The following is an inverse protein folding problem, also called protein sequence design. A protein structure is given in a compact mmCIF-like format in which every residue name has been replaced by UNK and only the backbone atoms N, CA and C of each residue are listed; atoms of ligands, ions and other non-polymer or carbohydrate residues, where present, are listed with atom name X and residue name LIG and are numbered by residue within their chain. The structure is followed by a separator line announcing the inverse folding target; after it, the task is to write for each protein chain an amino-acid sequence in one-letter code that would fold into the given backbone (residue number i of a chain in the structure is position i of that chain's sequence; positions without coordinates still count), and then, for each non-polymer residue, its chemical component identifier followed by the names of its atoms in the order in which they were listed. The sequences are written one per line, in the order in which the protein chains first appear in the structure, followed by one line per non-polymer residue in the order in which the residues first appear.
data_IF_194589688393
#
_entry.id   IF_194589688393
#
_cell.length_a   1.000
_cell.length_b   1.000
_cell.length_c   1.000
_cell.angle_alpha   90.00
_cell.angle_beta   90.00
_cell.angle_gamma   90.00
#
_symmetry.space_group_name_H-M   'P 1'
#
loop_
_entity.id
_entity.type
_entity.pdbx_description
1 polymer ?
#
# COMPACT_ATOMS: atom_id res chain seq x y z
N UNK A 1 0.55 -10.76 -11.07
CA UNK A 1 1.31 -9.98 -12.37
C UNK A 1 1.84 -9.00 -11.54
N UNK A 2 3.14 -8.49 -10.73
CA UNK A 2 3.96 -7.46 -10.93
C UNK A 2 3.54 -6.59 -12.18
N UNK A 3 2.71 -4.77 -11.55
CA UNK A 3 2.69 -4.04 -12.35
C UNK A 3 4.03 -3.16 -12.80
N UNK A 4 4.51 -2.33 -11.41
CA UNK A 4 5.98 -2.10 -12.24
C UNK A 4 7.43 -3.07 -11.26
N UNK A 5 7.11 -2.86 -10.03
CA UNK A 5 8.25 -3.97 -9.60
C UNK A 5 8.32 -5.14 -10.54
N UNK A 6 9.48 -5.44 -10.37
CA UNK A 6 10.08 -7.10 -10.58
C UNK A 6 9.62 -8.20 -10.28
N UNK A 7 9.71 -9.57 -10.58
CA UNK A 7 9.05 -10.33 -9.48
C UNK A 7 10.50 -10.55 -8.52
N UNK A 8 11.46 -10.73 -8.55
CA UNK A 8 11.97 -10.68 -7.33
C UNK A 8 12.22 -8.98 -6.55
N UNK A 9 12.03 -8.07 -7.22
CA UNK A 9 11.74 -6.67 -6.50
C UNK A 9 10.56 -6.88 -5.69
N UNK A 10 9.32 -7.27 -6.39
CA UNK A 10 8.09 -7.68 -5.04
C UNK A 10 8.34 -8.55 -4.39
N UNK A 11 9.05 -10.06 -4.52
CA UNK A 11 9.40 -10.21 -3.49
C UNK A 11 10.29 -10.20 -2.20
N UNK A 12 11.20 -9.44 -2.47
CA UNK A 12 11.80 -8.50 -1.87
C UNK A 12 10.77 -7.61 -0.51
N UNK A 13 9.95 -7.13 -1.21
CA UNK A 13 9.30 -6.19 -0.25
C UNK A 13 7.96 -6.96 0.10
N UNK A 14 7.62 -8.28 -0.51
CA UNK A 14 6.79 -8.80 0.82
C UNK A 14 7.70 -9.62 1.92
N UNK A 15 8.91 -9.73 1.63
CA UNK A 15 9.55 -10.15 2.64
C UNK A 15 10.02 -8.88 3.56
N UNK A 16 10.23 -8.04 3.29
CA UNK A 16 10.36 -7.07 3.91
C UNK A 16 9.18 -6.76 4.59
N UNK A 17 8.00 -6.80 4.09
CA UNK A 17 6.50 -6.13 4.72
C UNK A 17 6.50 -7.02 5.70
N UNK A 18 6.72 -8.25 6.13
CA UNK A 18 6.79 -8.96 7.04
C UNK A 18 7.94 -8.82 8.42
N UNK A 19 8.79 -7.80 8.28
CA UNK A 19 9.79 -7.52 9.42
C UNK A 19 9.19 -6.50 9.57
N UNK A 20 8.43 -5.42 8.97
CA UNK A 20 7.70 -4.29 9.61
C UNK A 20 6.16 -4.34 9.85
N UNK A 21 5.82 -5.79 9.57
CA UNK A 21 4.38 -6.03 10.08
C UNK A 21 4.10 -7.56 10.26
N UNK A 22 4.86 -7.76 11.45
CA UNK A 22 5.17 -9.28 11.65
C UNK A 22 4.07 -10.16 11.98
N UNK A 23 4.13 -11.67 11.28
CA UNK A 23 2.69 -12.80 11.73
C UNK A 23 3.09 -13.16 12.88
N UNK A 24 2.54 -12.20 13.89
CA UNK A 24 2.66 -12.87 15.52
C UNK A 24 1.23 -13.11 16.12
N UNK A 25 0.85 -13.31 17.09
CA UNK A 25 0.07 -13.43 17.50
C UNK A 25 -1.27 -13.54 16.88
N UNK A 26 -1.10 -14.27 16.11
CA UNK A 26 -2.05 -14.63 15.01
C UNK A 26 -2.78 -13.33 13.91
N UNK A 27 -2.24 -12.49 13.95
CA UNK A 27 -2.12 -11.51 12.88
C UNK A 27 -1.16 -12.00 11.79
N UNK A 28 -1.79 -12.02 10.35
CA UNK A 28 -1.33 -12.78 9.18
C UNK A 28 -0.13 -12.50 8.83
N UNK A 29 0.54 -10.75 8.76
CA UNK A 29 1.83 -10.32 8.45
C UNK A 29 1.58 -9.59 6.97
N UNK A 30 2.78 -8.67 7.04
CA UNK A 30 2.79 -8.08 6.06
C UNK A 30 2.22 -8.81 4.68
N UNK A 31 3.28 -9.70 4.42
CA UNK A 31 3.39 -10.19 3.34
C UNK A 31 2.50 -10.96 2.80
N UNK A 32 2.01 -11.72 3.51
CA UNK A 32 0.26 -12.73 3.17
C UNK A 32 -0.84 -11.67 3.37
N UNK A 33 -1.45 -10.69 4.05
CA UNK A 33 -2.14 -9.39 3.10
C UNK A 33 -1.99 -8.67 2.28
N UNK A 34 -0.71 -9.12 1.29
CA UNK A 34 -0.70 -8.50 -0.26
C UNK A 34 -0.28 -6.85 0.09
N UNK A 35 0.76 -6.86 1.01
CA UNK A 35 1.21 -4.94 1.27
C UNK A 35 2.24 -4.89 0.03
N UNK A 36 3.10 -6.52 -0.25
CA UNK A 36 3.94 -6.31 -2.08
C UNK A 36 2.90 -5.49 -3.36
N UNK A 37 1.48 -6.28 -3.51
CA UNK A 37 0.92 -6.05 -4.48
C UNK A 37 -0.02 -4.14 -4.07
N UNK A 38 -0.09 -3.96 -2.95
CA UNK A 38 -0.79 -2.41 -2.65
C UNK A 38 0.39 -1.40 -3.16
N UNK A 39 1.56 -1.52 -2.49
CA UNK A 39 3.18 -0.48 -2.96
C UNK A 39 3.21 -0.91 -4.86
N UNK A 40 2.96 -2.26 -5.57
CA UNK A 40 3.31 -2.37 -6.84
C UNK A 40 2.27 -1.55 -7.42
N UNK A 41 0.50 -1.73 -7.03
CA UNK A 41 0.08 -0.70 -7.46
C UNK A 41 -0.41 0.47 -7.36
N UNK A 42 0.42 1.16 -6.23
CA UNK A 42 1.05 2.50 -5.90
C UNK A 42 1.77 3.14 -6.84
N UNK A 43 3.03 2.05 -6.61
CA UNK A 43 4.67 2.51 -7.59
C UNK A 43 3.62 2.87 -9.13
N UNK A 44 3.08 1.95 -9.72
CA UNK A 44 2.51 1.63 -11.05
C UNK A 44 0.93 2.39 -11.22
N UNK A 45 0.67 3.40 -10.29
CA UNK A 45 -0.85 4.05 -10.36
C UNK A 45 -1.45 4.62 -11.61
N UNK A 46 -0.02 4.78 -12.45
CA UNK A 46 -0.46 5.65 -14.04
C UNK A 46 0.14 4.16 -14.98
N UNK A 47 0.18 3.40 -14.76
CA UNK A 47 -0.12 2.27 -15.73
C UNK A 47 -1.36 2.42 -16.42
N UNK A 48 -2.39 2.55 -15.65
CA UNK A 48 -3.95 2.50 -15.84
C UNK A 48 -4.68 4.06 -16.19
N UNK A 49 -5.55 3.79 -16.81
CA UNK A 49 -6.79 4.94 -17.06
C UNK A 49 -8.30 4.39 -16.61
N UNK A 50 -8.82 4.73 -15.76
CA UNK A 50 -8.26 6.12 -14.69
C UNK A 50 -6.98 5.67 -14.06
N UNK A 51 -6.30 6.64 -13.30
CA UNK A 51 -5.41 6.05 -12.71
C UNK A 51 -5.60 5.43 -11.27
N UNK A 52 -4.80 4.39 -10.75
CA UNK A 52 -5.42 3.76 -9.47
C UNK A 52 -4.84 4.58 -8.25
N UNK A 53 -5.93 5.87 -8.17
CA UNK A 53 -5.14 6.64 -6.94
C UNK A 53 -6.80 6.96 -6.20
N UNK A 54 -7.79 7.51 -6.89
CA UNK A 54 -9.15 7.57 -6.19
C UNK A 54 -9.92 6.32 -6.37
N UNK A 55 -10.32 5.80 -5.52
CA UNK A 55 -11.33 4.56 -5.79
C UNK A 55 -12.70 5.44 -5.77
N UNK A 56 -13.66 5.27 -6.69
CA UNK A 56 -14.79 6.08 -6.96
C UNK A 56 -16.05 5.95 -6.52
N UNK A 57 -16.33 4.84 -5.97
CA UNK A 57 -17.80 4.18 -6.12
C UNK A 57 -18.13 4.26 -4.46
N UNK A 58 -19.08 4.31 -3.92
CA UNK A 58 -19.84 5.24 -2.75
C UNK A 58 -19.26 3.70 -1.41
N UNK A 59 -19.47 2.56 -1.85
CA UNK A 59 -19.71 1.46 -1.70
C UNK A 59 -19.47 0.42 -1.83
N UNK A 60 -18.72 -0.52 -1.46
CA UNK A 60 -17.59 -2.24 -1.77
C UNK A 60 -18.98 -3.20 -2.22
N UNK A 61 -20.12 -3.12 -2.00
CA UNK A 61 -21.10 -3.86 -1.46
C UNK A 61 -21.18 -4.70 -1.00
N UNK A 62 -20.19 -5.10 0.12
CA UNK A 62 -19.94 -5.86 1.28
C UNK A 62 -20.84 -5.46 2.43
N UNK A 63 -21.51 -4.89 2.53
CA UNK A 63 -22.76 -4.46 3.50
C UNK A 63 -24.17 -3.75 2.61
N UNK A 64 -24.44 -4.29 1.29
CA UNK A 64 -25.09 -4.17 0.58
C UNK A 64 -24.77 -2.51 -0.52
N UNK A 65 -25.94 -2.42 -1.42
CA UNK A 65 -25.57 -1.18 -2.13
C UNK A 65 -25.12 -2.00 -3.85
N UNK A 66 -24.43 -1.00 -4.52
CA UNK A 66 -23.76 -1.40 -5.85
C UNK A 66 -22.21 -1.37 -5.65
N UNK A 67 -21.84 -2.52 -5.59
CA UNK A 67 -20.22 -2.82 -5.33
C UNK A 67 -19.72 -1.80 -6.38
N UNK A 68 -19.24 -0.98 -6.34
CA UNK A 68 -18.55 -0.06 -7.08
C UNK A 68 -17.04 0.89 -6.45
N UNK A 69 -16.65 0.34 -5.32
CA UNK A 69 -15.98 1.19 -4.66
C UNK A 69 -14.35 0.65 -4.98
N UNK A 70 -14.51 -0.20 -6.39
CA UNK A 70 -13.53 -0.56 -7.41
C UNK A 70 -13.16 0.30 -8.46
N UNK A 71 -13.91 1.32 -8.90
CA UNK A 71 -14.11 1.82 -9.74
C UNK A 71 -13.42 2.92 -10.02
N UNK A 72 -11.92 3.19 -10.47
CA UNK A 72 -11.35 4.21 -9.86
C UNK A 72 -11.58 5.66 -10.88
N UNK A 73 -11.25 6.64 -9.79
CA UNK A 73 -11.98 8.30 -11.10
C UNK A 73 -10.54 8.72 -11.59
N UNK A 74 -10.87 9.65 -13.00
CA UNK A 74 -10.30 10.18 -13.51
C UNK A 74 -9.52 11.16 -12.43
N UNK A 75 -8.20 12.13 -12.67
CA UNK A 75 -7.52 12.91 -12.06
C UNK A 75 -8.35 14.39 -12.92
N UNK A 76 -8.04 15.16 -11.97
CA UNK A 76 -7.82 16.84 -13.25
C UNK A 76 -6.65 16.72 -13.15
N UNK A 77 -5.86 18.28 -13.53
CA UNK A 77 -4.48 18.33 -13.99
C UNK A 77 -3.59 18.66 -13.39
N UNK A 78 -4.41 19.10 -11.99
CA UNK A 78 -3.71 19.44 -10.59
C UNK A 78 -2.60 18.03 -9.89
N UNK A 79 -4.33 17.17 -9.71
CA UNK A 79 -4.02 16.22 -9.17
C UNK A 79 -3.20 15.10 -9.66
N UNK A 80 -3.13 14.93 -10.85
CA UNK A 80 -2.40 14.28 -11.48
C UNK A 80 -1.10 14.70 -11.61
N UNK A 81 -0.88 15.91 -11.73
CA UNK A 81 0.59 16.95 -11.37
C UNK A 81 1.23 16.13 -10.31
N UNK A 82 0.26 16.73 -8.73
CA UNK A 82 0.84 16.01 -7.76
C UNK A 82 1.48 14.93 -7.25
N UNK A 83 0.02 13.93 -7.73
CA UNK A 83 0.71 12.49 -7.49
C UNK A 83 1.32 11.49 -8.49
N UNK A 84 1.94 12.44 -9.76
CA UNK A 84 2.90 12.19 -10.60
C UNK A 84 4.23 12.27 -9.76
N UNK A 85 4.03 13.88 -9.50
CA UNK A 85 5.61 14.22 -8.55
C UNK A 85 5.91 13.34 -7.84
N UNK A 86 5.28 12.92 -7.15
CA UNK A 86 5.16 12.06 -5.81
C UNK A 86 5.48 10.41 -6.01
N UNK A 87 4.95 10.04 -6.50
CA UNK A 87 5.53 8.77 -7.46
C UNK A 87 6.47 8.58 -8.23
N UNK A 88 6.66 9.61 -9.08
CA UNK A 88 7.68 9.39 -10.25
C UNK A 88 8.87 10.12 -9.80
N UNK A 89 8.69 11.72 -8.80
CA UNK A 89 9.60 12.32 -8.96
C UNK A 89 9.34 13.59 -9.90
N UNK A 90 10.34 14.69 -9.47
CA UNK A 90 10.40 15.78 -10.42
C UNK A 90 10.96 15.60 -12.07
N UNK A 91 12.09 14.64 -11.64
CA UNK A 91 12.96 14.24 -13.40
C UNK A 91 13.41 15.71 -13.93
N UNK A 92 13.63 16.56 -13.17
CA UNK A 92 13.87 18.32 -14.03
C UNK A 92 12.56 18.64 -14.78
N UNK A 93 12.02 18.41 -14.55
CA UNK A 93 10.47 18.84 -14.77
C UNK A 93 10.12 20.26 -14.11
N UNK A 94 10.16 21.74 -14.73
CA UNK A 94 10.05 22.68 -13.76
C UNK A 94 8.95 22.44 -13.55
N UNK A 95 7.54 22.00 -13.76
CA UNK A 95 5.83 22.33 -13.28
C UNK A 95 6.39 21.30 -11.98
N UNK A 96 7.66 20.30 -11.86
CA UNK A 96 7.31 19.76 -10.63
C UNK A 96 8.05 20.04 -9.63
N UNK A 97 9.42 21.14 -9.86
CA UNK A 97 10.20 21.27 -9.13
C UNK A 97 10.08 22.87 -8.72
N UNK A 98 8.80 23.23 -8.63
CA UNK A 98 8.19 24.68 -7.89
C UNK A 98 8.75 24.89 -6.59
N UNK A 99 8.82 23.93 -5.87
CA UNK A 99 8.96 23.88 -4.66
C UNK A 99 10.08 23.20 -4.46
N UNK A 100 11.17 23.04 -5.21
CA UNK A 100 12.23 22.58 -5.19
C UNK A 100 12.24 20.89 -6.17
N UNK A 101 13.48 20.15 -6.07
CA UNK A 101 13.16 18.88 -6.47
C UNK A 101 12.95 17.81 -5.85
N UNK A 102 12.00 16.75 -5.84
CA UNK A 102 11.39 15.92 -5.62
C UNK A 102 11.85 14.31 -5.88
N UNK A 103 12.50 13.32 -4.88
CA UNK A 103 12.65 12.41 -5.22
C UNK A 103 11.65 11.26 -5.35
N UNK A 104 11.32 10.83 -6.50
CA UNK A 104 10.16 10.08 -6.43
C UNK A 104 9.90 8.62 -5.81
N UNK A 105 8.59 8.41 -5.01
CA UNK A 105 8.54 6.39 -4.59
C UNK A 105 9.31 5.74 -5.50
N UNK A 106 9.00 6.16 -6.50
CA UNK A 106 9.44 4.48 -7.72
C UNK A 106 11.23 4.69 -7.69
N UNK A 107 11.80 5.94 -7.37
CA UNK A 107 13.09 5.74 -7.01
C UNK A 107 13.78 5.85 -5.41
N UNK A 108 13.04 5.87 -4.93
CA UNK A 108 13.17 5.51 -3.40
C UNK A 108 13.09 4.24 -2.95
N UNK A 109 11.89 3.54 -3.47
CA UNK A 109 11.77 1.93 -3.97
C UNK A 109 13.10 0.98 -4.59
N UNK A 110 13.33 1.49 -5.85
CA UNK A 110 14.50 0.72 -6.30
C UNK A 110 15.55 1.15 -5.50
N UNK A 111 15.96 2.41 -4.91
CA UNK A 111 17.32 2.60 -4.00
C UNK A 111 17.56 1.72 -2.96
N UNK A 112 16.24 1.98 -2.09
CA UNK A 112 15.97 1.07 -1.24
C UNK A 112 15.76 -0.69 -0.77
N UNK A 113 15.62 -1.40 -2.26
CA UNK A 113 15.76 -2.31 -2.08
C UNK A 113 16.55 -3.37 -2.59
N UNK A 114 17.29 -1.60 -3.99
CA UNK A 114 18.96 -2.58 -3.86
C UNK A 114 19.80 -2.49 -2.74
N UNK A 115 20.15 -1.05 -1.79
CA UNK A 115 20.77 -1.31 -0.44
C UNK A 115 20.04 -2.93 0.46
N UNK A 116 19.12 -3.28 0.36
CA UNK A 116 18.43 -4.24 0.73
C UNK A 116 19.24 -5.36 0.72
N UNK A 117 19.92 -5.47 -0.88
CA UNK A 117 21.19 -6.71 -1.21
C UNK A 117 20.01 -7.72 -1.99
N UNK A 118 20.70 -8.28 -3.31
CA UNK A 118 19.53 -9.37 -3.85
C UNK A 118 19.33 -10.60 -3.00
N UNK A 119 20.01 -10.93 -2.15
CA UNK A 119 20.20 -12.19 -1.36
C UNK A 119 19.28 -11.97 -0.28
N UNK A 120 18.24 -11.01 -0.11
CA UNK A 120 17.44 -10.41 0.83
C UNK A 120 16.46 -11.24 1.52
N UNK A 121 15.57 -12.54 0.16
CA UNK A 121 15.12 -13.20 0.57
C UNK A 121 15.42 -14.48 1.12
N UNK A 122 16.82 -14.62 1.07
CA UNK A 122 17.61 -15.80 1.64
C UNK A 122 18.24 -16.12 2.99
N UNK A 123 18.53 -14.94 3.15
CA UNK A 123 18.99 -14.59 4.77
C UNK A 123 18.23 -14.54 5.67
N UNK A 124 19.19 -14.64 6.83
CA UNK A 124 17.52 -14.84 8.35
C UNK A 124 17.29 -13.33 8.69
N UNK A 125 16.06 -14.04 9.23
CA UNK A 125 15.05 -12.75 9.77
C UNK A 125 15.65 -11.66 10.64
N UNK A 126 16.60 -12.11 11.18
CA UNK A 126 17.51 -11.17 11.78
C UNK A 126 18.48 -10.26 11.21
N UNK A 127 19.04 -10.75 10.15
CA UNK A 127 19.90 -10.31 9.60
C UNK A 127 19.17 -9.15 8.37
N UNK A 128 18.01 -9.70 7.93
CA UNK A 128 17.14 -9.13 7.42
C UNK A 128 16.67 -7.41 8.06
N UNK A 129 16.15 -7.57 9.61
CA UNK A 129 16.03 -6.41 10.44
C UNK A 129 17.63 -5.61 10.13
N UNK A 130 18.48 -6.66 10.36
CA UNK A 130 19.57 -5.47 9.99
C UNK A 130 20.03 -4.65 8.78
N UNK A 131 19.52 -5.15 8.06
CA UNK A 131 19.81 -3.96 6.86
C UNK A 131 18.24 -3.19 6.72
N UNK A 132 17.49 -3.78 7.19
CA UNK A 132 16.34 -2.59 7.10
C UNK A 132 16.74 -1.65 8.10
N UNK A 133 17.49 -1.86 8.77
CA UNK A 133 18.18 -0.72 10.42
C UNK A 133 19.22 0.08 9.29
N UNK A 134 19.96 -0.42 8.41
CA UNK A 134 20.85 0.18 7.90
C UNK A 134 20.14 0.89 7.14
N UNK A 135 19.31 1.54 6.84
CA UNK A 135 18.47 2.58 5.88
C UNK A 135 16.89 3.06 6.75
N UNK A 136 17.10 3.63 7.35
CA UNK A 136 15.98 4.08 8.36
C UNK A 136 14.80 5.00 7.36
N UNK A 137 15.53 5.33 6.25
CA UNK A 137 14.58 6.65 5.87
C UNK A 137 13.57 5.61 4.80
N UNK A 138 14.18 4.33 4.02
CA UNK A 138 13.31 3.56 3.36
C UNK A 138 12.61 2.62 3.86
N UNK A 139 13.22 2.19 5.19
CA UNK A 139 12.30 1.24 6.27
C UNK A 139 10.96 2.12 6.62
N UNK A 140 10.88 3.66 6.86
CA UNK A 140 10.38 4.14 7.76
C UNK A 140 8.99 4.57 6.36
N UNK A 141 9.48 4.87 4.96
CA UNK A 141 8.97 4.41 4.04
C UNK A 141 8.44 3.53 3.65
N UNK A 142 8.54 2.14 3.98
CA UNK A 142 8.00 1.14 3.46
C UNK A 142 6.62 0.86 4.47
N UNK A 143 7.26 0.92 6.37
CA UNK A 143 6.54 1.19 6.97
C UNK A 143 4.94 1.63 7.15
N UNK A 144 5.36 2.64 6.33
CA UNK A 144 4.07 4.17 5.84
C UNK A 144 3.01 3.07 5.08
N UNK A 145 3.70 2.54 3.81
CA UNK A 145 2.76 2.01 3.21
C UNK A 145 2.66 0.86 3.21
N UNK A 146 3.23 0.03 4.09
CA UNK A 146 3.30 -1.33 4.67
C UNK A 146 1.73 -1.25 5.37
N UNK A 147 1.55 0.31 6.50
CA UNK A 147 0.20 0.39 7.29
C UNK A 147 -0.94 0.10 6.04
N UNK A 148 -0.72 1.56 5.40
CA UNK A 148 -1.79 1.72 4.41
C UNK A 148 -1.96 0.28 3.76
N UNK A 149 -1.30 -0.32 3.16
CA UNK A 149 -1.60 -1.60 2.37
C UNK A 149 -2.00 -2.57 3.50
N UNK A 150 -1.53 -2.49 4.33
CA UNK A 150 -2.37 -3.91 5.40
C UNK A 150 -2.98 -3.74 6.03
N UNK A 151 -4.43 -2.63 6.33
CA UNK A 151 -5.34 -1.84 6.76
C UNK A 151 -5.72 -0.81 5.82
N UNK A 152 -5.84 -0.34 4.82
CA UNK A 152 -6.86 -0.08 3.79
C UNK A 152 -7.76 -0.71 3.23
N UNK A 153 -8.39 -0.38 2.46
CA UNK A 153 -9.57 -1.23 1.39
C UNK A 153 -8.55 -1.79 0.70
N UNK A 154 -9.24 -2.78 0.44
CA UNK A 154 -8.57 -4.34 -0.24
C UNK A 154 -8.79 -3.93 -1.97
N UNK A 155 -9.37 -3.17 -2.51
CA UNK A 155 -9.66 -2.46 -3.67
C UNK A 155 -8.63 -1.97 -4.45
N UNK A 156 -7.48 -1.36 -3.26
CA UNK A 156 -6.31 -0.65 -3.67
C UNK A 156 -5.02 -2.07 -3.30
N UNK A 157 -5.32 -2.90 -3.57
CA UNK A 157 -4.84 -4.59 -3.90
C UNK A 157 -4.17 -5.13 -2.69
N UNK A 158 -4.17 -4.38 -1.42
CA UNK A 158 -3.20 -5.04 0.05
C UNK A 158 -5.02 -5.33 0.58
N UNK A 159 -4.71 -5.90 1.85
CA UNK A 159 -5.58 -5.96 2.98
C UNK A 159 -6.30 -7.52 2.30
N UNK A 160 -5.70 -8.27 1.97
CA UNK A 160 -6.24 -9.30 1.34
C UNK A 160 -7.06 -9.73 2.17
N UNK A 161 -8.25 -10.54 1.67
CA UNK A 161 -9.00 -11.43 2.36
C UNK A 161 -9.57 -10.58 3.70
N UNK A 162 -9.59 -8.76 3.88
CA UNK A 162 -9.95 -8.32 4.73
C UNK A 162 -9.52 -8.59 6.20
N UNK A 163 -8.30 -9.94 6.06
CA UNK A 163 -7.28 -10.43 7.15
C UNK A 163 -6.92 -8.82 7.87
N UNK A 164 -6.59 -8.09 7.03
CA UNK A 164 -5.68 -6.72 8.30
C UNK A 164 -6.72 -6.44 9.01
N UNK A 165 -7.87 -6.24 8.93
CA UNK A 165 -9.03 -5.40 9.26
C UNK A 165 -9.70 -6.28 10.33
N UNK A 166 -9.62 -7.95 10.01
CA UNK A 166 -9.72 -8.71 11.16
C UNK A 166 -8.99 -8.65 12.20
N UNK A 167 -7.45 -8.96 11.55
CA UNK A 167 -6.64 -8.85 12.81
C UNK A 167 -6.54 -7.31 13.83
N UNK A 168 -6.77 -6.34 13.70
CA UNK A 168 -7.28 -5.22 14.20
C UNK A 168 -8.74 -4.73 15.09
N UNK A 169 -9.50 -6.03 14.46
CA UNK A 169 -10.98 -6.61 15.23
C UNK A 169 -11.93 -5.16 14.39
N UNK A 170 -11.44 -4.18 13.48
CA UNK A 170 -12.24 -3.18 12.79
C UNK A 170 -13.25 -4.47 11.94
N UNK A 171 -14.53 -4.12 11.98
CA UNK A 171 -15.39 -4.81 11.04
C UNK A 171 -15.67 -4.68 9.54
N UNK A 172 -14.85 -3.41 8.64
CA UNK A 172 -14.56 -3.31 7.84
C UNK A 172 -16.04 -1.93 7.41
N UNK A 173 -16.25 -1.51 5.93
CA UNK A 173 -16.79 -1.01 5.60
C UNK A 173 -18.84 -1.40 5.75
N UNK A 174 -19.51 -0.38 6.62
CA UNK A 174 -20.32 -1.14 6.39
C UNK A 174 -21.92 -0.41 6.46
N UNK A 175 -21.60 0.91 5.19
CA UNK A 175 -22.18 1.67 4.40
C UNK A 175 -23.10 0.74 3.20
N UNK A 176 -23.68 1.16 2.41
CA UNK A 176 -25.17 1.93 3.29
C UNK A 176 -25.74 1.51 4.32
N UNK A 177 -25.64 0.19 4.62
CA UNK A 177 -26.42 0.04 5.84
C UNK A 177 -26.61 0.57 7.38
N UNK A 178 -25.58 0.69 7.42
CA UNK A 178 -24.66 1.23 8.73
C UNK A 178 -25.26 0.72 9.51
N UNK A 179 -24.89 1.21 10.87
CA UNK A 179 -25.38 0.09 12.04
C UNK A 179 -26.64 0.67 12.89
N UNK A 180 -26.84 -0.15 13.20
CA UNK A 180 -28.55 -1.00 13.98
C UNK A 180 -27.97 -0.33 15.42
N UNK A 181 -29.22 0.04 16.39
CA UNK A 181 -28.71 0.85 17.31
C UNK A 181 -28.27 -0.46 18.79
N UNK A 182 -29.06 -1.17 18.31
CA UNK A 182 -28.21 -2.53 18.85
C UNK A 182 -26.52 -3.07 18.70
N UNK A 183 -26.31 -2.86 18.02
CA UNK A 183 -25.00 -2.71 17.74
C UNK A 183 -23.68 -1.91 18.03
N UNK A 184 -24.52 -1.04 18.25
CA UNK A 184 -23.71 0.45 18.95
C UNK A 184 -24.38 0.60 20.64
N UNK A 185 -24.85 0.27 21.52
CA UNK A 185 -25.32 0.23 22.39
C UNK A 185 -24.78 -0.94 23.80
N UNK A 186 -23.85 -1.64 22.67
CA UNK A 186 -22.85 -2.38 23.71
C UNK A 186 -23.58 -3.49 24.95
N UNK A 187 -24.85 -3.66 25.15
CA UNK A 187 -25.28 -4.83 25.86
C UNK A 187 -25.06 -6.35 25.45
N UNK A 188 -23.79 -6.59 25.70
CA UNK A 188 -23.80 -8.15 26.48
C UNK A 188 -22.76 -8.50 27.00
#
# INVERSE_FOLDING_TARGET
MAIWLTEHEHAVVAAAADRVIPPVGGHPGGGALGVADFIDSLLGAFVFDPPRIWAGGPFSGRAGGTASFDEFLPLNSLEELAWRTRIEGSKGMVERERNGAVIGWQQQYRNGIAALGRDFCDISGREQDARLNGDPAFKNLLYTHACEGAYGAPEYGGNREMRGWGAIQYQGDVQPRGYTDREVEGRE
#
